data_IF_823692610962
#
_entry.id   IF_823692610962
#
_cell.length_a   1.000
_cell.length_b   1.000
_cell.length_c   1.000
_cell.angle_alpha   90.00
_cell.angle_beta   90.00
_cell.angle_gamma   90.00
#
_symmetry.space_group_name_H-M   'P 1'
#
loop_
_entity.id
_entity.type
_entity.pdbx_description
1 polymer ?
#
# COMPACT_ATOMS: atom_id res chain seq x y z
N UNK A 1 7.35 9.21 0.94
CA UNK A 1 6.45 8.64 0.13
C UNK A 1 6.69 8.25 -1.41
N UNK A 2 7.63 9.25 -1.53
CA UNK A 2 8.33 9.13 -3.13
C UNK A 2 8.82 8.16 -3.90
N UNK A 3 10.36 7.80 -2.41
CA UNK A 3 11.03 6.96 -2.86
C UNK A 3 10.45 5.30 -2.90
N UNK A 4 9.31 4.91 -2.05
CA UNK A 4 8.62 3.56 -2.23
C UNK A 4 8.04 3.67 -3.89
N UNK A 5 7.79 5.18 -4.09
CA UNK A 5 6.59 4.52 -5.75
C UNK A 5 7.77 4.59 -6.94
N UNK A 6 8.34 5.66 -6.90
CA UNK A 6 9.96 5.42 -7.62
C UNK A 6 10.74 4.09 -7.88
N UNK A 7 11.18 3.61 -6.82
CA UNK A 7 11.68 2.11 -6.76
C UNK A 7 10.46 1.01 -7.32
N UNK A 8 9.07 1.07 -6.82
CA UNK A 8 8.34 0.21 -7.48
C UNK A 8 8.17 0.03 -8.67
N UNK A 9 7.91 1.72 -9.01
CA UNK A 9 8.02 1.58 -10.91
C UNK A 9 9.06 1.62 -11.56
N UNK A 10 10.27 1.58 -11.23
CA UNK A 10 11.86 1.17 -11.81
C UNK A 10 11.83 -0.62 -11.67
N UNK A 11 11.49 -1.50 -10.31
CA UNK A 11 11.70 -2.67 -9.93
C UNK A 11 10.38 -3.42 -10.46
N UNK A 12 9.38 -3.05 -10.69
CA UNK A 12 7.69 -3.77 -11.23
C UNK A 12 7.37 -3.22 -11.91
N UNK A 13 8.26 -2.43 -13.40
CA UNK A 13 7.64 -1.65 -14.03
C UNK A 13 6.09 -3.18 -15.37
N UNK A 14 6.89 -4.41 -15.35
CA UNK A 14 6.11 -5.38 -15.69
C UNK A 14 4.90 -5.18 -15.05
N UNK A 15 4.53 -5.64 -13.65
CA UNK A 15 3.34 -6.23 -13.39
C UNK A 15 2.70 -4.77 -13.06
N UNK A 16 3.17 -3.36 -12.51
CA UNK A 16 2.53 -2.30 -13.12
C UNK A 16 1.66 -1.68 -14.56
N UNK A 17 2.39 -2.25 -15.93
CA UNK A 17 1.76 -2.08 -16.79
C UNK A 17 0.54 -3.39 -16.89
N UNK A 18 0.93 -4.19 -16.54
CA UNK A 18 -0.02 -5.54 -16.42
C UNK A 18 -1.41 -5.31 -15.61
N UNK A 19 -1.53 -4.44 -14.77
CA UNK A 19 -2.18 -4.35 -13.39
C UNK A 19 -2.94 -3.08 -14.61
N UNK A 20 -2.12 -1.55 -14.90
CA UNK A 20 -2.75 -0.53 -15.88
C UNK A 20 -3.58 -1.18 -16.57
N UNK A 21 -3.09 -2.34 -17.60
CA UNK A 21 -3.64 -2.50 -18.96
C UNK A 21 -4.94 -2.75 -18.43
N UNK A 22 -4.99 -4.30 -17.11
CA UNK A 22 -6.25 -4.29 -17.00
C UNK A 22 -6.83 -3.27 -16.28
N UNK A 23 -6.95 -2.28 -15.22
CA UNK A 23 -8.07 -1.43 -15.31
C UNK A 23 -8.25 -0.80 -16.59
N UNK A 24 -7.40 -0.11 -17.54
CA UNK A 24 -8.19 0.39 -18.49
C UNK A 24 -9.25 -0.09 -19.15
N UNK A 25 -8.89 -1.73 -19.37
CA UNK A 25 -9.74 -2.49 -20.42
C UNK A 25 -11.08 -2.52 -19.60
N UNK A 26 -11.49 -2.34 -18.07
CA UNK A 26 -12.51 -3.06 -17.79
C UNK A 26 -12.70 -1.76 -16.43
N UNK A 27 -12.30 -0.33 -17.18
CA UNK A 27 -12.95 1.08 -15.87
C UNK A 27 -14.54 0.85 -15.99
N UNK A 28 -15.12 0.32 -16.91
CA UNK A 28 -16.73 0.55 -17.01
C UNK A 28 -16.90 -0.68 -16.47
N UNK A 29 -16.63 -1.77 -15.55
CA UNK A 29 -17.17 -2.48 -14.84
C UNK A 29 -16.32 -2.91 -13.60
N UNK A 30 -16.46 -3.51 -12.70
CA UNK A 30 -15.52 -3.92 -11.26
C UNK A 30 -13.76 -4.09 -11.34
N UNK A 31 -13.81 -3.54 -11.92
CA UNK A 31 -11.80 -3.98 -12.52
C UNK A 31 -11.57 -3.98 -10.94
N UNK A 32 -12.02 -3.52 -9.67
CA UNK A 32 -10.93 -3.67 -8.75
C UNK A 32 -11.18 -5.17 -7.97
N UNK A 33 -12.21 -5.87 -8.50
CA UNK A 33 -12.52 -7.56 -8.59
C UNK A 33 -11.94 -7.96 -9.84
N UNK A 34 -11.83 -7.55 -11.01
CA UNK A 34 -11.70 -7.93 -11.84
C UNK A 34 -9.85 -8.42 -12.26
N UNK A 35 -9.60 -7.53 -11.74
CA UNK A 35 -7.90 -6.98 -12.05
C UNK A 35 -7.05 -7.53 -10.60
N UNK A 36 -7.61 -7.83 -9.49
CA UNK A 36 -7.01 -8.58 -8.25
C UNK A 36 -6.11 -9.44 -8.34
N UNK A 37 -5.70 -10.07 -9.73
CA UNK A 37 -4.67 -11.01 -9.59
C UNK A 37 -3.60 -10.32 -9.61
N UNK A 38 -3.76 -9.48 -11.33
CA UNK A 38 -2.86 -8.41 -11.12
C UNK A 38 -2.42 -7.89 -9.89
N UNK A 39 -3.36 -7.03 -9.65
CA UNK A 39 -2.84 -5.99 -7.84
C UNK A 39 -2.02 -7.02 -7.74
N UNK A 40 -2.76 -8.08 -6.79
CA UNK A 40 -1.53 -9.31 -6.43
C UNK A 40 0.01 -9.45 -6.58
N UNK A 41 -0.41 -9.68 -8.08
CA UNK A 41 1.05 -9.70 -8.61
C UNK A 41 1.89 -8.36 -8.40
N UNK A 42 1.64 -7.59 -8.57
CA UNK A 42 2.14 -5.85 -8.00
C UNK A 42 2.61 -5.69 -6.90
N UNK A 43 1.69 -5.83 -6.00
CA UNK A 43 2.30 -6.56 -4.79
C UNK A 43 3.10 -7.09 -4.12
N UNK A 44 2.95 -8.15 -4.73
CA UNK A 44 3.69 -9.28 -4.55
C UNK A 44 5.53 -9.04 -4.81
N UNK A 45 5.85 -8.24 -6.26
CA UNK A 45 6.85 -7.60 -6.93
C UNK A 45 7.30 -6.81 -6.19
N UNK A 46 6.07 -5.79 -5.58
CA UNK A 46 6.78 -4.53 -4.40
C UNK A 46 7.05 -4.75 -2.99
N UNK A 47 6.74 -5.88 -2.71
CA UNK A 47 7.41 -6.85 -1.38
C UNK A 47 8.38 -7.16 -1.09
N UNK A 48 8.73 -8.05 -2.53
CA UNK A 48 10.31 -8.39 -2.66
C UNK A 48 11.51 -7.78 -3.14
N UNK A 49 11.16 -6.15 -3.69
CA UNK A 49 12.01 -5.24 -5.06
C UNK A 49 11.75 -4.11 -3.95
N UNK A 50 11.53 -3.99 -2.88
CA UNK A 50 11.35 -2.36 -2.09
C UNK A 50 11.62 -2.75 -0.41
N UNK A 51 12.50 -3.14 -0.19
CA UNK A 51 13.07 -3.13 1.24
C UNK A 51 12.27 -2.48 2.08
N UNK A 52 12.40 -1.14 2.32
CA UNK A 52 11.28 -0.19 3.05
C UNK A 52 10.20 -0.45 3.25
N UNK A 53 9.37 -0.86 1.70
CA UNK A 53 8.04 -1.09 1.79
C UNK A 53 7.87 -2.32 2.66
N UNK A 54 8.39 -3.34 2.31
CA UNK A 54 8.71 -4.61 3.58
C UNK A 54 8.65 -4.29 5.12
N UNK A 55 9.82 -3.50 5.12
CA UNK A 55 10.01 -3.16 6.67
C UNK A 55 8.84 -1.97 7.41
N UNK A 56 8.14 -1.55 6.35
CA UNK A 56 6.60 -0.59 6.97
C UNK A 56 5.47 -1.73 6.71
N UNK A 57 5.38 -2.35 6.40
CA UNK A 57 4.47 -3.19 6.36
C UNK A 57 4.47 -4.03 7.46
N UNK A 58 6.11 -4.68 7.98
CA UNK A 58 6.15 -5.28 9.14
C UNK A 58 6.14 -4.02 10.26
N UNK A 59 6.68 -3.45 10.48
CA UNK A 59 6.39 -2.28 11.40
C UNK A 59 4.99 -1.53 12.01
N UNK A 60 4.00 -1.84 10.57
CA UNK A 60 2.69 -1.47 11.32
C UNK A 60 1.80 -2.33 11.20
N UNK A 61 2.28 -3.80 11.00
CA UNK A 61 1.26 -4.71 10.53
C UNK A 61 -0.09 -4.94 11.76
N UNK A 62 0.12 -4.30 12.96
CA UNK A 62 -0.81 -3.80 13.67
C UNK A 62 -1.92 -3.16 13.31
N UNK A 63 -2.14 -2.04 12.98
CA UNK A 63 -2.34 -1.20 12.85
C UNK A 63 -3.18 -1.27 10.92
N UNK A 64 -1.91 -2.27 9.93
CA UNK A 64 -3.13 -2.36 8.70
C UNK A 64 -3.46 -3.42 9.13
N UNK A 65 -3.65 -4.39 10.15
CA UNK A 65 -4.69 -5.18 10.48
C UNK A 65 -5.78 -5.04 11.22
N UNK A 66 -5.70 -4.34 12.26
CA UNK A 66 -6.82 -3.60 12.76
C UNK A 66 -7.69 -2.90 11.11
N UNK A 67 -7.02 -1.71 11.00
CA UNK A 67 -7.86 -1.31 9.64
C UNK A 67 -8.69 -2.23 8.51
N UNK A 68 -7.70 -2.97 8.35
CA UNK A 68 -8.61 -3.89 7.00
C UNK A 68 -9.52 -4.66 7.82
N UNK A 69 -9.61 -5.37 9.00
CA UNK A 69 -10.93 -5.87 9.63
C UNK A 69 -12.06 -4.72 9.42
N UNK A 70 -11.41 -3.84 10.17
CA UNK A 70 -12.71 -2.40 9.96
C UNK A 70 -12.90 -2.18 8.47
N UNK A 71 -12.71 -2.03 7.65
CA UNK A 71 -13.10 -2.56 6.57
C UNK A 71 -13.96 -3.41 6.05
N UNK A 72 -12.81 -4.94 6.27
CA UNK A 72 -13.97 -6.37 5.89
C UNK A 72 -15.45 -6.25 6.66
N UNK A 73 -15.02 -5.50 7.96
CA UNK A 73 -16.86 -5.67 8.63
C UNK A 73 -17.77 -4.91 8.10
N UNK A 74 -17.28 -3.95 7.56
CA UNK A 74 -17.85 -2.79 7.27
C UNK A 74 -17.85 -2.59 5.45
N UNK A 75 -17.56 -3.73 4.63
CA UNK A 75 -17.23 -3.63 3.08
C UNK A 75 -18.78 -3.55 3.00
N UNK A 76 -20.24 -3.77 3.05
CA UNK A 76 -21.49 -3.46 2.50
C UNK A 76 -21.55 -1.97 2.74
N UNK A 77 -21.64 -0.95 3.74
CA UNK A 77 -21.77 0.03 3.82
C UNK A 77 -21.52 1.58 3.13
N UNK A 78 -22.38 2.19 2.87
CA UNK A 78 -21.87 3.63 2.64
C UNK A 78 -20.77 4.14 3.02
N UNK A 79 -19.72 5.01 1.70
CA UNK A 79 -18.50 5.34 2.47
C UNK A 79 -18.35 6.38 3.34
N UNK A 80 -19.74 7.15 3.71
CA UNK A 80 -19.35 8.15 4.44
C UNK A 80 -19.66 7.47 6.51
N UNK A 81 -20.41 5.88 6.07
CA UNK A 81 -19.95 5.27 7.53
C UNK A 81 -18.89 4.50 7.81
N UNK A 82 -18.13 3.55 6.84
CA UNK A 82 -17.23 3.29 6.65
C UNK A 82 -15.58 4.38 7.13
N UNK A 83 -15.69 5.70 6.51
CA UNK A 83 -15.00 6.98 7.43
C UNK A 83 -15.40 7.03 8.35
N UNK A 84 -16.69 7.29 8.64
CA UNK A 84 -16.61 7.23 10.39
C UNK A 84 -16.66 6.08 11.61
N UNK A 85 -16.13 4.78 10.67
CA UNK A 85 -16.52 3.80 11.66
C UNK A 85 -14.59 3.13 11.67
N UNK A 86 -13.70 3.56 10.24
CA UNK A 86 -12.35 2.94 10.04
C UNK A 86 -11.52 4.38 10.22
N UNK A 87 -12.29 5.69 10.13
CA UNK A 87 -11.10 7.01 10.01
C UNK A 87 -10.17 6.96 11.32
N UNK A 88 -10.40 6.81 12.14
CA UNK A 88 -9.65 6.39 13.52
C UNK A 88 -8.75 5.83 13.27
N UNK A 89 -8.64 4.26 12.79
CA UNK A 89 -7.72 3.48 11.96
C UNK A 89 -6.84 4.13 11.22
N UNK A 90 -7.29 4.58 10.38
CA UNK A 90 -6.58 5.03 8.68
C UNK A 90 -5.66 5.94 9.81
N UNK A 91 -5.98 6.73 10.63
CA UNK A 91 -5.17 8.24 10.74
C UNK A 91 -3.93 7.21 12.14
N UNK A 92 -4.53 5.98 12.97
CA UNK A 92 -3.15 5.50 13.07
C UNK A 92 -2.18 4.89 12.39
N UNK A 93 -2.33 4.44 11.10
CA UNK A 93 -2.03 3.75 10.52
C UNK A 93 -1.15 4.71 9.90
N UNK A 94 -1.86 5.88 9.16
CA UNK A 94 -0.96 7.09 8.57
C UNK A 94 -0.16 7.29 9.73
N UNK A 95 -0.12 7.54 10.99
CA UNK A 95 1.09 8.12 11.80
C UNK A 95 1.97 7.04 12.43
N UNK A 96 1.60 5.57 12.16
CA UNK A 96 2.57 4.31 12.03
C UNK A 96 3.49 4.87 11.07
N UNK A 97 2.68 4.72 9.55
CA UNK A 97 3.79 4.88 8.55
C UNK A 97 4.69 5.93 8.30
N UNK A 98 3.97 7.02 8.63
CA UNK A 98 5.13 8.19 8.68
C UNK A 98 6.34 8.15 9.70
N UNK A 99 5.88 7.30 10.65
CA UNK A 99 7.45 7.16 11.88
C UNK A 99 7.80 6.40 11.21
N UNK A 100 7.50 5.32 10.59
CA UNK A 100 8.24 4.31 10.03
C UNK A 100 9.24 4.83 8.84
N UNK A 101 8.60 5.49 8.13
CA UNK A 101 9.83 5.85 7.07
C UNK A 101 10.33 7.25 7.49
N UNK A 102 10.29 7.89 8.22
CA UNK A 102 11.21 9.02 8.77
C UNK A 102 12.30 8.03 9.42
N UNK A 103 11.92 7.02 10.20
CA UNK A 103 13.05 6.29 10.73
C UNK A 103 14.25 5.92 9.57
N UNK A 104 13.77 5.21 8.43
CA UNK A 104 14.16 4.38 6.68
C UNK A 104 15.21 5.78 6.51
N UNK A 105 14.25 6.92 6.63
CA UNK A 105 15.13 7.78 5.91
C UNK A 105 16.46 8.16 6.73
N UNK A 106 16.18 8.80 7.56
CA UNK A 106 17.05 9.00 8.27
C UNK A 106 18.43 7.77 8.72
N UNK A 107 18.33 6.57 8.73
CA UNK A 107 19.11 5.52 8.21
C UNK A 107 19.96 5.68 6.54
N UNK A 108 18.69 5.53 6.34
CA UNK A 108 19.87 5.83 4.46
C UNK A 108 20.35 6.94 4.31
N UNK A 109 20.01 8.11 4.82
CA UNK A 109 20.74 9.92 5.02
C UNK A 109 21.86 9.51 5.62
N UNK A 110 22.01 9.02 6.67
CA UNK A 110 23.10 8.48 8.14
C UNK A 110 23.97 7.33 6.67
N UNK A 111 23.70 6.83 5.71
CA UNK A 111 24.59 5.45 5.60
C UNK A 111 25.08 6.12 4.18
N UNK A 112 24.68 7.76 3.42
CA UNK A 112 25.48 7.84 2.05
C UNK A 112 26.70 9.16 3.12
N UNK A 113 26.66 8.93 4.27
CA UNK A 113 28.06 10.16 4.75
C UNK A 113 28.90 9.37 5.41
N UNK A 114 29.37 8.08 5.13
CA UNK A 114 30.12 6.94 5.43
C UNK A 114 30.89 6.69 4.95
#
# INVERSE_FOLDING_TARGET
>A
MDLSYNLVASKCAEQMAKYQECVLKNQAEDWNTICRPEGKALAACADASVPHLAELKTSCAEQIFAYRQCLDKHASQEDDMISQQCGGLMKSLWECSERTMKSIEEREGSSKLV
#
